data_IF_394135158541
#
_entry.id   IF_394135158541
#
_cell.length_a   1.000
_cell.length_b   1.000
_cell.length_c   1.000
_cell.angle_alpha   90.00
_cell.angle_beta   90.00
_cell.angle_gamma   90.00
#
_symmetry.space_group_name_H-M   'P 1'
#
loop_
_entity.id
_entity.type
_entity.pdbx_description
1 polymer ?
#
# COMPACT_ATOMS: atom_id res chain seq x y z
N UNK A 1 21.31 63.56 72.56
CA UNK A 1 20.18 63.51 71.62
C UNK A 1 20.32 61.86 69.86
N UNK A 2 21.76 61.36 69.92
CA UNK A 2 22.04 60.63 69.18
C UNK A 2 21.60 58.79 69.49
N UNK A 3 21.19 58.59 70.19
CA UNK A 3 20.90 57.09 70.76
C UNK A 3 19.70 56.28 70.66
N UNK A 4 18.49 57.12 70.11
CA UNK A 4 17.47 56.52 70.21
C UNK A 4 16.85 56.22 68.31
N UNK A 5 17.66 56.62 67.41
CA UNK A 5 17.18 56.15 66.37
C UNK A 5 17.89 55.01 65.69
N UNK A 6 18.75 54.73 66.18
CA UNK A 6 19.33 53.55 65.88
C UNK A 6 18.85 52.12 66.01
N UNK A 7 17.79 52.38 67.38
CA UNK A 7 17.29 51.12 67.75
C UNK A 7 15.92 51.27 66.83
N UNK A 8 15.07 51.23 66.17
CA UNK A 8 13.88 51.90 65.51
C UNK A 8 14.12 51.10 64.19
N UNK A 9 15.44 51.55 63.41
CA UNK A 9 15.91 51.36 62.14
C UNK A 9 16.11 49.37 62.28
N UNK A 10 17.00 49.08 63.63
CA UNK A 10 16.80 47.18 63.35
C UNK A 10 15.89 46.68 63.78
N UNK A 11 14.70 47.33 64.27
CA UNK A 11 13.56 46.64 64.74
C UNK A 11 12.79 46.94 63.22
N UNK A 12 12.46 48.15 62.20
CA UNK A 12 11.74 47.69 61.20
C UNK A 12 12.61 46.26 60.52
N UNK A 13 14.22 46.49 59.91
CA UNK A 13 14.92 45.41 59.44
C UNK A 13 14.40 44.36 59.87
N UNK A 14 14.70 43.46 61.17
CA UNK A 14 13.94 42.90 61.54
C UNK A 14 12.60 41.87 61.28
N UNK A 15 11.65 42.43 61.41
CA UNK A 15 10.24 42.63 60.65
C UNK A 15 9.98 42.51 59.16
N UNK A 16 11.15 43.25 58.73
CA UNK A 16 11.04 42.87 57.22
C UNK A 16 11.31 41.70 56.52
N UNK A 17 12.55 40.98 57.04
CA UNK A 17 13.44 40.32 56.91
C UNK A 17 12.27 38.55 57.39
N UNK A 18 11.43 38.88 58.33
CA UNK A 18 10.80 37.78 58.95
C UNK A 18 9.22 37.81 58.46
N UNK A 19 8.94 38.86 57.73
CA UNK A 19 7.94 38.72 56.71
C UNK A 19 7.80 38.42 55.14
N UNK A 20 9.77 38.21 54.64
CA UNK A 20 10.19 37.78 53.60
C UNK A 20 10.74 36.19 53.44
N UNK A 21 10.61 35.88 54.81
CA UNK A 21 10.95 34.31 54.78
C UNK A 21 9.68 33.46 55.06
N UNK A 22 8.51 34.26 55.64
CA UNK A 22 6.92 33.42 55.58
C UNK A 22 6.63 33.56 54.38
N UNK A 23 6.60 34.45 53.25
CA UNK A 23 6.37 34.31 51.89
C UNK A 23 6.89 33.49 51.06
N UNK A 24 8.57 32.84 51.35
CA UNK A 24 9.24 32.42 50.46
C UNK A 24 8.88 30.67 50.91
N UNK A 25 8.11 30.54 52.14
CA UNK A 25 8.08 28.99 52.79
C UNK A 25 6.48 28.64 51.63
N UNK A 26 5.32 29.55 51.63
CA UNK A 26 4.26 29.25 51.31
C UNK A 26 4.26 29.08 49.68
N UNK A 27 5.09 29.63 49.32
CA UNK A 27 5.69 29.68 46.98
C UNK A 27 6.13 28.62 47.16
N UNK A 28 6.57 26.95 48.12
CA UNK A 28 7.41 25.97 47.43
C UNK A 28 6.56 24.83 47.93
N UNK A 29 5.16 24.89 48.64
CA UNK A 29 4.44 23.91 48.49
C UNK A 29 3.52 23.53 47.50
N UNK A 30 3.18 24.83 46.70
CA UNK A 30 2.38 24.62 44.96
C UNK A 30 2.93 23.98 44.24
N UNK A 31 4.53 23.67 44.07
CA UNK A 31 5.38 23.28 42.67
C UNK A 31 5.47 21.78 43.08
N UNK A 32 4.90 20.87 43.74
CA UNK A 32 5.15 19.53 43.65
C UNK A 32 3.25 18.48 43.73
N UNK A 33 2.42 19.04 42.70
CA UNK A 33 1.44 18.57 42.06
C UNK A 33 1.14 18.53 40.76
N UNK A 34 2.17 19.25 39.90
CA UNK A 34 2.06 18.87 38.76
C UNK A 34 2.62 18.07 38.08
N UNK A 35 2.24 16.38 38.10
CA UNK A 35 3.06 15.60 37.26
C UNK A 35 2.84 16.02 35.50
N UNK A 36 4.15 16.20 34.78
CA UNK A 36 4.32 16.63 34.03
C UNK A 36 3.55 15.23 32.93
N UNK A 37 1.76 15.90 32.49
CA UNK A 37 1.05 15.51 31.49
C UNK A 37 2.13 15.31 30.83
N UNK A 38 3.16 13.56 30.41
CA UNK A 38 3.81 13.03 29.76
C UNK A 38 2.85 13.14 28.16
N UNK A 39 3.31 13.76 27.39
CA UNK A 39 2.77 13.99 25.76
C UNK A 39 2.81 12.85 25.37
N UNK A 40 1.73 11.82 25.51
CA UNK A 40 2.26 10.32 25.10
C UNK A 40 2.64 10.61 23.30
N UNK A 41 3.92 10.06 23.05
CA UNK A 41 4.42 10.91 21.44
C UNK A 41 3.49 9.67 20.49
N UNK A 42 2.81 10.67 19.68
CA UNK A 42 1.46 9.65 19.01
C UNK A 42 2.60 8.75 18.23
N UNK A 43 2.04 7.70 18.00
CA UNK A 43 2.76 7.14 17.32
C UNK A 43 1.87 7.16 15.89
N UNK A 44 3.02 7.08 14.57
CA UNK A 44 2.10 7.15 13.54
C UNK A 44 2.44 6.03 12.48
N UNK A 45 1.01 5.60 11.52
CA UNK A 45 1.00 4.72 10.46
C UNK A 45 0.60 4.98 9.42
N UNK A 46 1.84 4.93 8.49
CA UNK A 46 1.43 5.52 7.00
C UNK A 46 1.52 4.34 6.55
N UNK A 47 0.23 4.62 5.49
CA UNK A 47 -0.83 3.21 4.79
C UNK A 47 -0.80 3.36 3.14
N UNK A 48 -0.03 3.06 2.88
CA UNK A 48 0.28 2.97 1.31
C UNK A 48 -0.89 1.95 0.46
N UNK A 49 -1.83 3.08 -0.02
CA UNK A 49 -2.46 2.04 -1.84
C UNK A 49 -2.33 2.61 -2.50
N UNK A 50 -3.51 1.68 -3.52
CA UNK A 50 -3.69 2.31 -5.20
C UNK A 50 -4.93 2.02 -5.39
N UNK A 51 -5.72 2.70 -6.56
CA UNK A 51 -6.89 2.45 -6.34
C UNK A 51 -7.84 0.96 -6.38
N UNK A 52 -6.73 0.10 -6.77
CA UNK A 52 -6.98 -1.15 -7.16
C UNK A 52 -7.29 -1.88 -5.59
N UNK A 53 -6.27 -1.45 -4.71
CA UNK A 53 -6.71 -1.56 -3.43
C UNK A 53 -7.95 -1.60 -2.50
N UNK A 54 -9.01 -1.84 -3.25
CA UNK A 54 -10.27 -1.83 -2.91
C UNK A 54 -11.06 -1.51 -1.58
N UNK A 55 -10.19 -2.79 -0.88
CA UNK A 55 -10.57 -2.86 0.85
C UNK A 55 -9.57 -1.55 1.52
N UNK A 56 -8.53 -1.48 0.82
CA UNK A 56 -8.29 -0.27 1.86
C UNK A 56 -8.87 0.95 1.76
N UNK A 57 -9.17 1.08 0.40
CA UNK A 57 -9.94 2.21 0.38
C UNK A 57 -11.10 2.65 0.94
N UNK A 58 -12.43 1.63 1.02
CA UNK A 58 -13.48 1.48 1.81
C UNK A 58 -12.71 1.67 3.70
N UNK A 59 -12.25 0.44 4.08
CA UNK A 59 -11.25 0.62 5.16
C UNK A 59 -10.61 2.14 5.81
N UNK A 60 -10.35 2.53 4.64
CA UNK A 60 -9.91 4.39 4.85
C UNK A 60 -11.70 5.23 5.11
N UNK A 61 -12.07 4.98 4.03
CA UNK A 61 -13.72 5.79 4.22
C UNK A 61 -14.46 5.40 5.52
N UNK A 62 -14.26 4.19 5.84
CA UNK A 62 -14.75 3.87 6.82
C UNK A 62 -15.03 4.24 8.77
N UNK A 63 -13.10 4.40 8.72
CA UNK A 63 -12.23 5.02 9.57
C UNK A 63 -12.34 3.68 10.91
N UNK A 64 -12.58 2.93 10.63
CA UNK A 64 -12.89 1.55 11.69
C UNK A 64 -11.44 1.52 12.09
N UNK A 65 -10.74 1.79 11.19
CA UNK A 65 -9.28 0.98 11.58
C UNK A 65 -8.95 2.41 12.60
N UNK A 66 -8.42 3.48 12.38
CA UNK A 66 -8.34 4.61 13.22
C UNK A 66 -9.24 4.64 14.41
N UNK A 67 -10.73 4.05 14.36
CA UNK A 67 -11.35 3.75 15.91
C UNK A 67 -10.41 2.51 16.80
N UNK A 68 -9.69 1.72 16.16
CA UNK A 68 -9.24 0.58 16.69
C UNK A 68 -8.00 0.99 17.36
N UNK A 69 -7.26 1.92 16.74
CA UNK A 69 -5.95 2.48 16.79
C UNK A 69 -5.84 3.23 17.70
N UNK A 70 -7.05 4.52 17.90
CA UNK A 70 -7.13 5.53 18.76
C UNK A 70 -6.68 5.40 20.31
N UNK A 71 -6.99 3.95 21.10
CA UNK A 71 -6.97 3.81 22.46
C UNK A 71 -5.29 3.21 23.00
N UNK A 72 -4.36 3.37 21.58
CA UNK A 72 -3.43 3.21 21.54
C UNK A 72 -2.04 4.14 21.31
N UNK A 73 -3.01 5.25 20.62
CA UNK A 73 -2.28 6.29 21.01
C UNK A 73 -1.41 6.64 19.11
N UNK A 74 -2.41 5.86 18.14
CA UNK A 74 -1.53 5.61 16.56
C UNK A 74 -2.81 6.31 15.80
N UNK A 75 -1.77 7.39 15.24
CA UNK A 75 -2.80 8.06 14.15
C UNK A 75 -2.50 7.34 12.87
N UNK A 76 -3.56 7.52 12.00
CA UNK A 76 -3.02 6.80 10.55
C UNK A 76 -2.88 7.64 9.90
N UNK A 77 -2.23 7.42 8.67
CA UNK A 77 -2.31 8.59 7.85
C UNK A 77 -2.64 7.42 6.29
N UNK A 78 -2.65 7.82 5.32
CA UNK A 78 -3.06 7.63 3.53
C UNK A 78 -2.35 8.49 2.73
N UNK A 79 -1.13 7.29 1.84
CA UNK A 79 -1.10 7.99 0.97
C UNK A 79 -1.84 6.81 -0.47
N UNK A 80 -2.20 7.35 -1.43
CA UNK A 80 -2.60 7.12 -3.28
C UNK A 80 -1.32 7.03 -4.05
N UNK A 81 -1.07 6.02 -4.47
CA UNK A 81 0.21 5.65 -5.27
C UNK A 81 -0.76 5.49 -6.70
N UNK A 82 -0.04 5.57 -8.04
CA UNK A 82 -0.40 5.13 -9.35
C UNK A 82 -0.62 3.21 -9.37
N UNK A 83 1.00 2.95 -9.04
CA UNK A 83 0.78 1.75 -8.91
C UNK A 83 1.95 0.95 -8.29
N UNK A 84 2.20 0.00 -7.73
CA UNK A 84 3.10 -0.81 -6.78
C UNK A 84 4.50 -0.66 -6.53
N UNK A 85 5.00 -0.35 -7.79
CA UNK A 85 6.34 0.05 -7.66
C UNK A 85 6.65 1.61 -7.28
N UNK A 86 6.06 2.76 -7.48
CA UNK A 86 5.86 3.90 -6.69
C UNK A 86 6.10 3.67 -5.34
N UNK A 87 4.53 2.75 -4.74
CA UNK A 87 4.35 2.59 -3.57
C UNK A 87 5.64 1.91 -2.97
N UNK A 88 6.35 1.00 -3.58
CA UNK A 88 7.78 0.32 -2.38
C UNK A 88 9.13 1.41 -2.64
N UNK A 89 8.98 2.53 -3.49
CA UNK A 89 9.89 3.33 -3.55
C UNK A 89 9.40 3.93 -2.49
N UNK A 90 8.24 5.14 -1.78
CA UNK A 90 8.08 5.35 -0.62
C UNK A 90 8.14 4.79 0.43
N UNK A 91 7.82 3.46 0.47
CA UNK A 91 8.16 2.52 1.68
C UNK A 91 9.86 2.15 2.33
N UNK A 92 10.58 1.56 0.71
CA UNK A 92 12.01 1.97 0.88
C UNK A 92 12.74 3.21 1.79
N UNK A 93 11.96 4.04 1.41
CA UNK A 93 12.85 5.82 1.87
C UNK A 93 12.05 5.99 3.32
N UNK A 94 11.30 5.33 3.92
CA UNK A 94 10.69 5.17 4.86
C UNK A 94 9.15 6.31 4.61
N UNK A 95 8.96 6.68 3.82
CA UNK A 95 7.90 7.19 3.88
C UNK A 95 5.94 6.94 3.99
N UNK A 96 6.09 5.59 3.49
CA UNK A 96 5.15 4.01 3.57
C UNK A 96 5.74 3.33 5.05
N UNK A 97 4.84 2.73 6.34
CA UNK A 97 5.13 1.76 6.50
C UNK A 97 4.31 0.89 6.59
N UNK A 98 3.71 0.72 5.84
CA UNK A 98 2.51 -0.44 5.16
C UNK A 98 2.02 -0.61 3.58
N UNK A 99 1.60 -1.15 3.27
CA UNK A 99 1.34 -1.07 1.91
C UNK A 99 0.65 -2.19 0.83
N UNK A 100 -0.39 -2.37 0.19
CA UNK A 100 -0.78 -3.16 -0.73
C UNK A 100 -0.23 -3.03 -2.14
N UNK A 101 0.47 -4.45 -2.64
CA UNK A 101 0.71 -3.99 -3.75
C UNK A 101 0.93 -5.58 -4.49
N UNK A 102 0.37 -6.23 -5.87
CA UNK A 102 0.78 -6.99 -6.59
C UNK A 102 1.66 -8.00 -6.02
N UNK A 103 2.29 -9.02 -6.91
CA UNK A 103 3.61 -10.25 -6.68
C UNK A 103 4.58 -9.60 -7.44
N UNK A 104 4.70 -8.76 -8.43
CA UNK A 104 5.62 -8.70 -9.41
C UNK A 104 6.65 -7.39 -8.61
N UNK A 105 6.16 -6.45 -7.84
CA UNK A 105 6.96 -5.21 -7.43
C UNK A 105 7.70 -5.55 -6.20
N UNK A 106 7.21 -6.47 -5.71
CA UNK A 106 8.01 -6.57 -4.51
C UNK A 106 9.49 -7.33 -4.50
N UNK A 107 9.62 -8.07 -6.07
CA UNK A 107 10.77 -8.35 -6.64
C UNK A 107 11.24 -7.71 -6.92
N UNK A 108 10.77 -6.31 -7.93
CA UNK A 108 12.43 -5.44 -7.98
C UNK A 108 12.68 -4.64 -7.32
N UNK A 109 11.56 -4.46 -5.49
CA UNK A 109 12.23 -3.44 -4.75
C UNK A 109 12.93 -4.46 -4.04
N UNK A 110 12.97 -5.33 -3.73
CA UNK A 110 14.09 -5.98 -3.22
C UNK A 110 15.30 -6.21 -3.88
N UNK A 111 15.42 -6.74 -5.08
CA UNK A 111 16.51 -6.89 -6.32
C UNK A 111 17.24 -5.13 -6.13
N UNK A 112 16.51 -3.86 -5.87
CA UNK A 112 16.94 -2.83 -5.02
C UNK A 112 17.35 -2.24 -3.91
N UNK A 113 17.21 -4.05 -2.97
CA UNK A 113 17.62 -3.40 -1.96
C UNK A 113 16.28 -2.97 -0.58
N UNK A 114 15.38 -2.75 -1.46
CA UNK A 114 14.48 -2.63 -0.10
C UNK A 114 14.08 -3.56 0.96
N UNK A 115 13.80 -2.55 2.22
CA UNK A 115 13.76 -3.93 3.46
C UNK A 115 12.52 -3.74 4.23
N UNK A 116 12.18 -4.82 3.34
CA UNK A 116 10.40 -5.05 3.82
C UNK A 116 10.39 -6.13 4.06
N UNK A 117 8.74 -6.92 4.68
CA UNK A 117 8.17 -8.41 4.71
C UNK A 117 7.33 -8.41 4.62
N UNK A 118 6.70 -9.63 3.88
CA UNK A 118 5.49 -9.82 3.53
C UNK A 118 4.66 -10.44 4.81
N UNK A 119 3.59 -9.60 4.96
CA UNK A 119 2.74 -9.86 6.44
C UNK A 119 1.69 -10.75 5.50
N UNK A 120 0.68 -10.52 5.17
CA UNK A 120 -0.14 -11.24 4.72
C UNK A 120 -0.28 -11.03 2.62
N UNK A 121 -1.73 -12.13 2.23
CA UNK A 121 -1.65 -11.86 0.60
C UNK A 121 -3.02 -12.34 0.32
N UNK A 122 -3.54 -11.73 -0.37
CA UNK A 122 -5.09 -12.27 -1.32
C UNK A 122 -4.85 -13.58 -1.94
N UNK A 123 -5.14 -14.66 -1.43
CA UNK A 123 -5.70 -15.82 -2.36
C UNK A 123 -5.66 -15.08 -4.00
N UNK A 124 -5.33 -16.40 -4.65
CA UNK A 124 -5.27 -16.42 -6.27
C UNK A 124 -6.36 -15.61 -6.81
N UNK A 125 -5.96 -14.36 -7.65
CA UNK A 125 -7.23 -13.72 -8.23
C UNK A 125 -6.65 -13.27 -9.84
N UNK A 126 -6.49 -14.61 -10.68
CA UNK A 126 -5.92 -14.41 -11.85
C UNK A 126 -7.04 -13.78 -12.78
N UNK A 127 -7.75 -13.31 -12.51
CA UNK A 127 -9.04 -13.07 -13.83
C UNK A 127 -9.27 -11.66 -13.51
N UNK A 128 -8.71 -10.83 -12.58
CA UNK A 128 -8.90 -9.24 -11.94
C UNK A 128 -7.43 -8.04 -12.91
N UNK A 129 -6.56 -9.29 -13.97
CA UNK A 129 -5.77 -8.72 -14.50
C UNK A 129 -6.42 -9.17 -16.21
N UNK A 130 -5.83 -8.53 -17.03
CA UNK A 130 -5.41 -8.99 -18.80
C UNK A 130 -4.88 -8.15 -19.15
N UNK A 131 -4.65 -9.00 -20.60
CA UNK A 131 -4.03 -8.29 -22.29
C UNK A 131 -5.09 -7.97 -22.84
N UNK A 132 -5.40 -6.68 -23.21
CA UNK A 132 -6.06 -6.15 -24.03
C UNK A 132 -6.32 -5.94 -25.33
N UNK A 133 -7.05 -5.61 -25.95
CA UNK A 133 -7.08 -5.44 -27.60
C UNK A 133 -8.02 -4.66 -27.92
N UNK A 134 -7.73 -3.44 -28.54
CA UNK A 134 -9.54 -2.77 -29.03
C UNK A 134 -10.18 -3.87 -29.63
N UNK A 135 -11.34 -3.15 -29.73
CA UNK A 135 -13.17 -3.47 -29.85
C UNK A 135 -12.61 -4.28 -31.17
N UNK A 136 -11.90 -3.52 -32.39
CA UNK A 136 -11.71 -3.95 -33.72
C UNK A 136 -10.44 -4.52 -34.28
N UNK A 137 -9.29 -4.70 -33.34
CA UNK A 137 -8.07 -4.98 -33.55
C UNK A 137 -8.32 -6.68 -34.20
N UNK A 138 -7.14 -6.47 -35.32
CA UNK A 138 -7.27 -8.09 -35.93
C UNK A 138 -6.58 -9.19 -35.27
N UNK A 139 -6.03 -8.87 -33.75
CA UNK A 139 -5.08 -9.65 -32.75
C UNK A 139 -6.42 -10.35 -32.25
N UNK A 140 -6.08 -11.78 -32.39
CA UNK A 140 -6.93 -12.94 -32.25
C UNK A 140 -6.45 -13.67 -31.14
N UNK A 141 -5.16 -14.04 -30.79
CA UNK A 141 -4.11 -14.47 -29.96
C UNK A 141 -2.91 -14.23 -29.51
N UNK A 142 -2.48 -14.40 -27.98
CA UNK A 142 -1.44 -13.97 -27.95
C UNK A 142 -0.24 -14.46 -28.91
N UNK A 143 0.28 -15.33 -29.53
CA UNK A 143 1.08 -15.53 -30.59
C UNK A 143 1.35 -14.62 -31.75
N UNK A 144 -0.34 -13.42 -31.91
CA UNK A 144 -0.55 -12.61 -32.71
C UNK A 144 0.88 -11.44 -32.41
N UNK A 145 0.86 -11.54 -30.77
CA UNK A 145 2.09 -10.18 -30.36
C UNK A 145 3.20 -10.11 -30.94
N UNK A 146 3.71 -11.19 -31.61
CA UNK A 146 5.02 -10.90 -32.52
C UNK A 146 5.31 -9.35 -32.72
N UNK A 147 6.43 -8.70 -32.64
CA UNK A 147 6.51 -7.39 -33.14
C UNK A 147 5.45 -6.10 -32.68
N UNK A 148 4.53 -6.70 -31.67
CA UNK A 148 3.56 -5.07 -31.33
C UNK A 148 4.05 -4.77 -30.07
N UNK A 149 3.04 -3.43 -30.13
CA UNK A 149 3.63 -2.61 -28.91
C UNK A 149 2.65 -2.96 -27.87
N UNK A 150 3.08 -3.30 -26.89
CA UNK A 150 2.03 -3.63 -25.69
C UNK A 150 2.81 -2.67 -24.81
N UNK A 151 1.74 -1.83 -24.19
CA UNK A 151 1.55 -0.95 -22.96
C UNK A 151 1.11 -1.71 -21.34
N UNK A 152 2.21 -1.05 -20.81
CA UNK A 152 2.34 -1.89 -19.55
C UNK A 152 3.29 -1.01 -18.77
N UNK A 153 2.61 -0.95 -17.06
CA UNK A 153 3.55 -0.62 -15.81
C UNK A 153 4.77 -1.42 -15.80
N UNK A 154 5.69 -1.18 -15.91
CA UNK A 154 7.15 -1.72 -15.60
C UNK A 154 6.83 -2.43 -13.77
N UNK A 155 7.29 -3.25 -13.84
CA UNK A 155 7.74 -3.68 -12.86
C UNK A 155 6.50 -3.70 -12.21
N UNK A 156 5.17 -3.95 -12.56
CA UNK A 156 3.99 -4.45 -11.67
C UNK A 156 3.31 -5.72 -12.48
N UNK A 157 2.31 -6.11 -11.71
CA UNK A 157 1.85 -7.79 -12.20
C UNK A 157 1.38 -7.91 -13.37
N UNK A 158 1.27 -6.68 -14.18
CA UNK A 158 1.10 -6.84 -15.13
C UNK A 158 2.20 -6.84 -16.43
N UNK A 159 3.18 -6.50 -15.58
CA UNK A 159 4.95 -6.87 -16.35
C UNK A 159 4.78 -8.42 -15.93
N UNK A 160 4.50 -9.54 -15.21
CA UNK A 160 5.14 -10.76 -14.80
C UNK A 160 3.39 -11.66 -15.95
N UNK A 161 2.39 -10.83 -15.92
CA UNK A 161 1.27 -11.14 -16.58
C UNK A 161 2.06 -11.15 -18.14
N UNK A 162 2.20 -10.14 -18.45
CA UNK A 162 3.01 -10.21 -20.35
C UNK A 162 3.87 -11.53 -20.70
N UNK A 163 4.78 -11.33 -19.40
CA UNK A 163 6.48 -12.34 -19.62
C UNK A 163 5.54 -13.96 -18.86
N UNK A 164 4.51 -14.35 -18.65
CA UNK A 164 4.13 -15.36 -18.28
C UNK A 164 2.87 -15.98 -19.47
N UNK A 165 2.35 -14.60 -20.11
CA UNK A 165 1.80 -15.01 -21.25
C UNK A 165 2.71 -15.11 -22.68
N UNK A 166 3.22 -14.51 -22.71
CA UNK A 166 4.18 -14.32 -24.00
C UNK A 166 4.88 -16.49 -23.46
N UNK A 167 5.65 -16.84 -22.51
CA UNK A 167 6.05 -18.28 -23.10
C UNK A 167 5.41 -18.62 -22.86
N UNK A 168 3.65 -18.92 -22.46
CA UNK A 168 2.88 -19.68 -22.64
C UNK A 168 2.50 -19.96 -24.21
N UNK A 169 2.49 -18.57 -24.92
CA UNK A 169 2.34 -18.96 -26.25
C UNK A 169 3.95 -19.06 -27.37
N UNK A 170 4.29 -19.50 -26.70
CA UNK A 170 5.75 -19.79 -27.49
C UNK A 170 6.74 -18.74 -27.69
N UNK A 171 6.21 -17.50 -27.49
CA UNK A 171 7.08 -16.09 -27.78
C UNK A 171 8.23 -15.56 -26.13
N UNK A 172 9.80 -15.33 -26.88
CA UNK A 172 10.15 -14.16 -26.24
C UNK A 172 9.85 -13.10 -25.56
N UNK A 173 10.51 -12.28 -24.99
CA UNK A 173 9.72 -11.27 -24.48
C UNK A 173 10.39 -10.33 -25.43
N UNK A 174 11.83 -10.68 -25.69
CA UNK A 174 12.55 -9.52 -26.95
C UNK A 174 11.19 -9.93 -28.72
N UNK A 175 10.72 -10.73 -28.56
CA UNK A 175 9.63 -10.89 -29.66
C UNK A 175 8.10 -9.51 -29.62
N UNK A 176 8.37 -8.61 -28.85
CA UNK A 176 7.48 -7.57 -28.60
C UNK A 176 8.35 -6.31 -28.44
N UNK A 177 7.16 -4.85 -28.60
CA UNK A 177 7.96 -4.05 -28.46
C UNK A 177 7.43 -3.34 -26.73
N UNK A 178 8.03 -3.56 -25.87
CA UNK A 178 7.23 -3.17 -24.78
C UNK A 178 6.97 -1.75 -24.06
N UNK A 179 6.22 -0.89 -24.17
CA UNK A 179 5.77 0.37 -24.13
C UNK A 179 5.34 0.52 -22.47
N UNK A 180 6.50 1.50 -21.93
CA UNK A 180 6.21 1.38 -20.17
C UNK A 180 5.58 2.74 -19.72
N UNK A 181 4.21 2.70 -19.73
CA UNK A 181 3.51 3.85 -19.21
C UNK A 181 2.78 3.34 -17.93
N UNK A 182 2.39 4.20 -17.28
CA UNK A 182 1.66 4.58 -16.21
C UNK A 182 0.14 3.96 -16.39
N UNK A 183 -0.53 3.69 -15.64
CA UNK A 183 -2.03 3.26 -15.90
C UNK A 183 -3.09 4.11 -16.68
N UNK A 184 -2.81 5.38 -16.37
CA UNK A 184 -3.64 6.43 -17.30
C UNK A 184 -3.22 6.88 -18.62
N UNK A 185 -1.56 6.90 -18.74
CA UNK A 185 -1.20 7.06 -19.91
C UNK A 185 -1.23 5.61 -20.82
N UNK A 186 -1.40 4.74 -19.89
CA UNK A 186 -0.97 3.55 -20.87
C UNK A 186 -2.74 3.18 -21.62
N UNK A 187 -3.53 3.85 -20.80
CA UNK A 187 -5.13 3.82 -21.30
C UNK A 187 -5.37 4.84 -22.15
N UNK A 188 -4.91 6.43 -22.36
CA UNK A 188 -4.85 7.13 -23.07
C UNK A 188 -3.84 6.56 -24.59
N UNK A 189 -2.80 6.11 -24.22
CA UNK A 189 -2.00 5.56 -25.72
C UNK A 189 -3.19 4.05 -26.45
N UNK A 190 -3.34 3.79 -25.70
CA UNK A 190 -4.65 2.11 -25.81
C UNK A 190 -5.46 2.96 -27.08
N UNK A 191 -6.62 3.58 -26.35
CA UNK A 191 -7.62 4.29 -26.94
C UNK A 191 -7.05 5.49 -27.83
N UNK A 192 -6.31 5.75 -28.11
CA UNK A 192 -5.80 6.39 -29.80
C UNK A 192 -4.69 5.84 -30.45
N UNK A 193 -4.85 4.49 -30.52
CA UNK A 193 -4.25 3.11 -30.88
C UNK A 193 -2.43 3.45 -31.08
N UNK A 194 -1.62 3.90 -29.85
CA UNK A 194 -0.88 4.55 -30.39
C UNK A 194 -0.04 3.07 -29.64
N UNK A 195 -0.42 2.18 -28.96
CA UNK A 195 -0.11 0.68 -29.06
C UNK A 195 -1.08 -0.19 -29.59
N UNK A 196 -0.68 -1.58 -29.67
CA UNK A 196 -1.78 -2.98 -30.46
C UNK A 196 -2.15 -3.45 -28.84
N UNK A 197 -1.85 -3.32 -28.06
CA UNK A 197 -2.36 -4.11 -26.68
C UNK A 197 -1.75 -3.44 -25.29
N UNK A 198 -2.63 -3.71 -24.42
CA UNK A 198 -2.68 -2.92 -23.03
C UNK A 198 -2.74 -3.91 -22.02
N UNK A 199 -1.58 -4.13 -21.29
CA UNK A 199 -1.82 -4.84 -20.11
C UNK A 199 -2.19 -4.35 -18.85
N UNK A 200 -3.22 -4.51 -17.75
CA UNK A 200 -3.69 -4.29 -16.95
C UNK A 200 -4.64 -4.49 -15.74
N UNK A 201 -4.97 -4.17 -14.78
CA UNK A 201 -5.65 -4.93 -13.52
C UNK A 201 -6.86 -4.23 -13.58
N UNK A 202 -7.70 -4.50 -12.92
CA UNK A 202 -9.18 -4.23 -12.08
C UNK A 202 -9.15 -3.33 -10.93
N UNK A 203 -9.43 -1.74 -11.09
CA UNK A 203 -10.95 -1.44 -12.03
C UNK A 203 -10.75 -0.86 -13.50
N UNK A 204 -9.41 -0.92 -14.30
CA UNK A 204 -9.45 -0.15 -15.20
C UNK A 204 -8.99 -1.33 -16.15
N UNK A 205 -9.28 -2.70 -15.92
CA UNK A 205 -9.69 -3.79 -17.05
C UNK A 205 -11.21 -3.12 -17.37
N UNK A 206 -11.73 -3.21 -15.58
CA UNK A 206 -13.48 -3.24 -16.50
C UNK A 206 -14.06 -2.28 -17.17
N UNK A 207 -12.79 -0.90 -17.02
CA UNK A 207 -13.56 0.33 -17.31
C UNK A 207 -13.05 0.22 -19.01
N UNK A 208 -12.25 -0.33 -19.35
CA UNK A 208 -11.69 -0.70 -20.36
C UNK A 208 -12.84 -1.20 -21.53
N UNK A 209 -13.07 -1.98 -21.23
CA UNK A 209 -13.88 -3.25 -21.58
C UNK A 209 -15.63 -2.66 -22.06
N UNK A 210 -16.33 -1.55 -20.65
CA UNK A 210 -17.29 -1.07 -20.93
C UNK A 210 -17.72 0.44 -21.57
N UNK A 211 -16.02 0.98 -21.11
CA UNK A 211 -16.23 2.43 -21.64
C UNK A 211 -15.86 2.61 -23.03
N UNK A 212 -14.84 1.64 -23.54
CA UNK A 212 -13.88 1.69 -25.00
C UNK A 212 -14.72 0.04 -25.36
N UNK A 213 -15.05 -0.63 -25.24
CA UNK A 213 -15.29 -1.64 -25.75
C UNK A 213 -13.65 -2.81 -26.24
N UNK A 214 -13.06 -2.89 -25.01
CA UNK A 214 -11.85 -2.96 -25.28
C UNK A 214 -12.12 -4.71 -24.95
N UNK A 215 -11.38 -5.62 -25.71
CA UNK A 215 -11.71 -7.35 -25.78
C UNK A 215 -10.79 -7.64 -24.92
N UNK A 216 -10.95 -8.73 -24.18
CA UNK A 216 -9.72 -9.48 -23.39
C UNK A 216 -9.00 -10.57 -24.26
N UNK A 217 -7.57 -10.20 -24.53
CA UNK A 217 -7.21 -11.19 -25.59
C UNK A 217 -6.61 -12.48 -24.62
N UNK A 218 -6.07 -12.47 -23.26
CA UNK A 218 -6.01 -13.45 -22.66
C UNK A 218 -6.28 -12.56 -21.32
N UNK A 219 -6.39 -13.39 -20.06
CA UNK A 219 -6.06 -13.03 -18.71
C UNK A 219 -5.24 -14.44 -17.82
N UNK A 220 -5.19 -13.52 -16.66
CA UNK A 220 -3.97 -14.30 -15.76
C UNK A 220 -4.22 -15.81 -15.71
N UNK A 221 -5.53 -16.34 -15.46
CA UNK A 221 -6.28 -17.84 -15.98
C UNK A 221 -5.22 -18.66 -16.58
N UNK A 222 -4.62 -19.70 -15.50
CA UNK A 222 -3.85 -20.55 -16.20
C UNK A 222 -2.17 -20.02 -16.51
N UNK A 223 -2.28 -18.82 -16.21
CA UNK A 223 -0.42 -18.14 -16.65
C UNK A 223 -0.04 -17.84 -15.30
N UNK A 224 -0.67 -17.00 -14.28
CA UNK A 224 0.08 -16.39 -13.17
C UNK A 224 -0.90 -16.78 -12.17
N UNK A 225 -0.90 -16.53 -10.89
CA UNK A 225 -2.17 -16.29 -9.57
C UNK A 225 -2.36 -15.23 -9.39
N UNK A 226 -1.48 -13.86 -9.89
CA UNK A 226 -2.33 -12.63 -9.21
C UNK A 226 -2.25 -12.62 -8.05
N UNK A 227 -1.21 -12.97 -7.28
CA UNK A 227 -1.54 -12.74 -5.64
C UNK A 227 -1.62 -11.11 -5.28
N UNK A 228 -2.03 -10.76 -4.61
CA UNK A 228 -1.58 -9.40 -3.83
C UNK A 228 -0.82 -9.83 -2.64
N UNK A 229 0.08 -8.96 -2.47
CA UNK A 229 0.68 -9.04 -1.12
C UNK A 229 0.45 -7.71 0.17
N UNK A 230 -0.01 -7.69 1.08
CA UNK A 230 0.69 -6.72 2.26
C UNK A 230 1.95 -6.86 2.60
N UNK A 231 2.34 -5.46 2.76
CA UNK A 231 4.34 -5.26 2.68
C UNK A 231 4.22 -4.51 4.04
N UNK A 232 4.99 -4.84 4.72
CA UNK A 232 5.11 -4.00 5.81
C UNK A 232 6.90 -3.85 6.07
N UNK A 233 7.26 -2.56 6.22
CA UNK A 233 8.65 -1.90 6.12
C UNK A 233 9.33 -2.75 7.37
N UNK A 234 10.35 -3.36 7.58
CA UNK A 234 11.04 -4.43 8.44
C UNK A 234 10.81 -3.86 10.15
N UNK A 235 11.62 -2.22 9.98
CA UNK A 235 11.43 -1.58 11.14
C UNK A 235 10.09 -1.32 11.80
N UNK A 236 8.90 -1.33 11.20
CA UNK A 236 7.83 -1.25 11.94
C UNK A 236 7.29 -2.67 11.79
N UNK A 237 7.12 -3.49 11.27
CA UNK A 237 6.81 -4.92 11.58
C UNK A 237 7.57 -4.73 13.15
N UNK A 238 8.81 -5.29 13.26
CA UNK A 238 9.78 -5.62 14.05
C UNK A 238 9.40 -4.98 15.45
N UNK A 239 8.67 -3.38 15.08
CA UNK A 239 8.56 -3.02 16.49
C UNK A 239 7.02 -2.74 16.71
N UNK A 240 6.36 -3.12 15.98
CA UNK A 240 4.44 -2.55 15.95
C UNK A 240 3.73 -3.70 15.84
N UNK A 241 3.98 -5.20 15.95
CA UNK A 241 3.43 -6.38 16.18
C UNK A 241 1.59 -6.10 16.47
N UNK A 242 1.51 -5.39 17.44
CA UNK A 242 0.21 -5.28 18.16
C UNK A 242 -0.85 -4.29 17.21
N UNK A 243 -0.40 -3.00 16.42
CA UNK A 243 -1.06 -2.59 15.66
C UNK A 243 -1.12 -3.36 13.92
N UNK A 244 0.00 -3.64 13.85
CA UNK A 244 -0.18 -4.97 12.33
C UNK A 244 -0.80 -6.10 12.67
N UNK A 245 -1.69 -6.36 13.94
CA UNK A 245 -2.16 -7.84 13.96
C UNK A 245 -3.54 -6.47 13.99
N UNK A 246 -3.87 -5.72 14.49
CA UNK A 246 -5.19 -5.02 14.61
C UNK A 246 -5.46 -4.56 13.02
N UNK A 247 -4.41 -3.54 12.03
CA UNK A 247 -4.53 -3.84 10.57
C UNK A 247 -4.91 -4.97 9.98
N UNK A 248 -4.16 -5.79 9.92
CA UNK A 248 -4.78 -7.21 9.39
C UNK A 248 -6.20 -8.04 9.90
N UNK A 249 -6.65 -7.70 10.99
CA UNK A 249 -7.70 -7.58 11.55
C UNK A 249 -8.87 -6.80 10.62
N UNK A 250 -9.01 -5.96 10.95
CA UNK A 250 -9.31 -4.66 10.19
C UNK A 250 -9.59 -4.94 8.60
N UNK A 251 -8.62 -4.75 7.94
CA UNK A 251 -8.17 -5.25 6.60
C UNK A 251 -9.42 -6.89 6.19
N UNK A 252 -8.85 -8.20 7.22
CA UNK A 252 -9.98 -8.80 6.98
C UNK A 252 -11.61 -9.11 7.21
N UNK A 253 -11.54 -8.06 8.25
CA UNK A 253 -13.37 -8.07 7.96
C UNK A 253 -14.09 -7.23 7.21
N UNK A 254 -12.92 -5.88 6.60
CA UNK A 254 -13.57 -4.95 5.43
C UNK A 254 -13.51 -5.78 4.13
N UNK A 255 -12.43 -6.88 3.87
CA UNK A 255 -12.65 -7.94 3.28
C UNK A 255 -13.99 -8.83 2.68
N UNK A 256 -14.06 -9.47 4.26
CA UNK A 256 -15.74 -9.76 4.63
C UNK A 256 -16.87 -9.05 3.79
N UNK A 257 -16.81 -7.88 4.45
CA UNK A 257 -17.95 -6.91 4.14
C UNK A 257 -18.17 -6.93 2.95
N UNK A 258 -16.84 -6.64 1.90
CA UNK A 258 -16.83 -6.64 0.79
C UNK A 258 -17.28 -7.59 -0.18
N UNK A 259 -16.98 -8.90 0.39
CA UNK A 259 -17.40 -9.99 -0.39
C UNK A 259 -19.01 -10.00 -0.29
N UNK A 260 -19.86 -9.84 0.79
CA UNK A 260 -21.06 -10.33 1.06
C UNK A 260 -22.05 -9.26 0.70
N UNK A 261 -21.20 -7.82 0.49
CA UNK A 261 -22.14 -6.81 0.19
C UNK A 261 -21.42 -5.82 -0.83
N UNK A 262 -21.14 -6.87 -2.49
CA UNK A 262 -20.36 -5.83 -3.08
C UNK A 262 -20.63 -4.87 -3.62
N UNK A 263 -22.05 -5.28 -4.23
CA UNK A 263 -22.90 -3.51 -4.89
C UNK A 263 -23.06 -2.51 -4.06
N UNK A 264 -22.70 -3.20 -2.36
CA UNK A 264 -22.82 -1.23 -1.69
C UNK A 264 -21.65 -0.90 -1.92
N UNK A 265 -20.46 -2.09 -1.91
CA UNK A 265 -18.96 -1.63 -2.00
C UNK A 265 -19.02 -0.59 -3.27
N UNK A 266 -19.38 -1.48 -4.04
CA UNK A 266 -19.09 -0.70 -5.20
C UNK A 266 -19.97 0.91 -5.50
N UNK A 267 -21.20 0.70 -5.19
CA UNK A 267 -21.59 2.01 -4.67
C UNK A 267 -20.92 2.94 -4.00
N UNK A 268 -19.97 2.72 -3.31
CA UNK A 268 -19.42 3.31 -1.78
C UNK A 268 -17.84 4.06 -2.90
N UNK A 269 -17.47 3.34 -3.54
CA UNK A 269 -16.04 3.59 -4.44
C UNK A 269 -16.47 3.94 -5.62
N UNK A 270 -17.91 4.03 -5.99
CA UNK A 270 -17.65 4.61 -7.44
C UNK A 270 -17.47 6.19 -7.28
N UNK A 271 -17.83 6.81 -6.34
CA UNK A 271 -17.27 8.57 -6.56
C UNK A 271 -15.72 8.70 -5.81
N UNK A 272 -15.52 7.92 -5.04
CA UNK A 272 -14.15 7.67 -4.71
C UNK A 272 -13.20 7.43 -5.83
N UNK A 273 -13.60 6.71 -6.34
CA UNK A 273 -12.38 6.26 -7.89
C UNK A 273 -12.73 6.81 -9.29
N UNK A 274 -14.18 7.67 -8.97
CA UNK A 274 -14.26 8.24 -10.67
C UNK A 274 -14.73 7.61 -11.46
N UNK A 275 -15.41 6.17 -11.50
CA UNK A 275 -16.20 5.39 -12.01
C UNK A 275 -17.39 4.47 -11.81
N UNK A 276 -18.25 4.33 -12.48
CA UNK A 276 -19.60 3.42 -12.54
C UNK A 276 -19.51 2.42 -12.13
N UNK A 277 -20.73 2.47 -11.12
CA UNK A 277 -20.62 1.68 -9.54
C UNK A 277 -20.61 -0.01 -10.34
N UNK A 278 -21.42 0.22 -11.30
CA UNK A 278 -21.26 -1.36 -12.66
C UNK A 278 -19.97 -1.79 -12.94
N UNK A 279 -19.36 -0.62 -13.18
CA UNK A 279 -17.69 -1.18 -13.22
C UNK A 279 -16.66 -1.57 -12.21
N UNK A 280 -17.07 -0.96 -11.36
CA UNK A 280 -16.33 -1.13 -10.00
C UNK A 280 -16.91 -2.37 -9.66
N UNK A 281 -18.26 -3.05 -9.41
CA UNK A 281 -18.72 -4.38 -8.69
C UNK A 281 -17.84 -5.15 -10.09
N UNK A 282 -17.96 -5.62 -11.26
CA UNK A 282 -17.34 -5.95 -12.38
C UNK A 282 -16.01 -6.09 -11.35
N UNK A 283 -15.33 -5.45 -11.04
CA UNK A 283 -14.03 -5.46 -10.91
C UNK A 283 -13.42 -6.20 -9.53
N UNK A 284 -14.57 -5.62 -8.95
CA UNK A 284 -15.12 -6.65 -7.37
C UNK A 284 -15.13 -7.75 -7.28
N UNK A 285 -16.12 -8.22 -8.16
CA UNK A 285 -16.30 -9.56 -8.33
C UNK A 285 -14.95 -10.91 -9.02
N UNK A 286 -14.44 -10.16 -9.20
CA UNK A 286 -12.46 -10.57 -10.04
C UNK A 286 -11.66 -10.85 -8.86
N UNK A 287 -11.56 -9.76 -7.69
CA UNK A 287 -10.81 -9.99 -6.45
C UNK A 287 -11.67 -10.83 -5.69
N UNK A 288 -11.03 -11.75 -4.87
CA UNK A 288 -11.09 -12.64 -3.84
C UNK A 288 -11.77 -11.89 -2.59
N UNK A 289 -11.18 -11.13 -1.93
CA UNK A 289 -10.98 -10.12 -0.43
C UNK A 289 -11.18 -11.27 0.08
N UNK A 290 -10.03 -12.17 0.16
CA UNK A 290 -9.77 -13.12 1.53
C UNK A 290 -8.05 -13.18 1.15
N UNK A 291 -7.71 -12.41 2.79
CA UNK A 291 -6.48 -12.56 3.29
C UNK A 291 -6.08 -13.50 4.28
N UNK A 292 -4.81 -13.93 4.05
CA UNK A 292 -3.98 -15.03 4.65
C UNK A 292 -2.66 -14.48 5.19
N UNK A 293 -2.35 -15.54 6.09
CA UNK A 293 -0.75 -15.03 6.67
C UNK A 293 0.07 -15.54 5.21
N UNK A 294 1.35 -15.19 5.48
CA UNK A 294 2.16 -15.41 3.86
C UNK A 294 2.71 -16.88 4.71
N UNK A 295 2.62 -17.76 3.58
CA UNK A 295 3.28 -19.37 4.00
C UNK A 295 4.51 -20.00 2.99
N UNK A 296 4.92 -20.56 2.88
CA UNK A 296 6.25 -21.20 2.77
C UNK A 296 5.87 -22.02 0.67
N UNK A 297 4.47 -21.92 1.15
CA UNK A 297 3.93 -22.34 -0.37
C UNK A 297 4.23 -20.93 -1.37
N UNK A 298 3.12 -19.83 -0.95
CA UNK A 298 3.39 -18.42 -1.52
C UNK A 298 4.33 -17.85 -1.90
N UNK A 299 5.74 -17.93 -0.96
CA UNK A 299 6.82 -17.61 -0.99
C UNK A 299 8.08 -18.52 -1.76
N UNK A 300 7.56 -19.91 -2.19
CA UNK A 300 7.61 -20.94 -3.48
C UNK A 300 7.55 -19.93 -4.73
N UNK A 301 5.99 -19.76 -4.62
CA UNK A 301 5.41 -19.03 -6.26
C UNK A 301 6.01 -17.97 -6.68
N UNK A 302 6.34 -17.31 -5.17
CA UNK A 302 6.73 -15.95 -5.36
C UNK A 302 8.12 -15.56 -5.68
N UNK A 303 9.07 -16.97 -5.72
CA UNK A 303 10.48 -16.92 -6.20
C UNK A 303 10.31 -17.44 -7.75
N UNK A 304 9.16 -18.20 -7.78
CA UNK A 304 9.28 -18.76 -9.28
C UNK A 304 9.62 -16.94 -10.28
N UNK A 305 8.67 -16.11 -9.83
CA UNK A 305 8.68 -14.68 -10.25
C UNK A 305 10.10 -14.04 -10.35
N UNK A 306 10.83 -14.53 -9.17
CA UNK A 306 11.96 -13.57 -9.30
C UNK A 306 13.32 -14.11 -10.10
N UNK A 307 13.00 -16.38 -10.12
CA UNK A 307 14.17 -16.59 -10.89
C UNK A 307 13.68 -16.18 -12.37
N UNK A 308 12.80 -16.04 -12.79
CA UNK A 308 12.35 -15.55 -14.05
C UNK A 308 12.46 -14.23 -14.61
N UNK A 309 12.21 -13.42 -13.33
CA UNK A 309 13.08 -11.87 -13.75
C UNK A 309 14.63 -11.89 -13.87
N UNK A 310 14.92 -12.71 -13.14
CA UNK A 310 16.66 -12.71 -13.32
C UNK A 310 17.14 -13.50 -14.37
N UNK A 311 16.49 -14.82 -15.11
CA UNK A 311 16.66 -15.34 -16.55
C UNK A 311 16.16 -13.89 -17.67
N UNK A 312 15.51 -13.52 -17.45
CA UNK A 312 15.38 -12.04 -18.40
C UNK A 312 15.63 -11.06 -18.46
N UNK A 313 17.20 -11.11 -17.23
CA UNK A 313 17.72 -10.03 -17.21
C UNK A 313 16.65 -8.59 -16.67
N UNK A 314 15.99 -9.11 -16.21
CA UNK A 314 14.95 -7.63 -15.51
C UNK A 314 15.34 -7.01 -14.76
N UNK A 315 15.78 -8.31 -13.53
CA UNK A 315 16.16 -7.97 -12.08
C UNK A 315 18.08 -7.89 -12.38
N UNK A 316 18.53 -7.49 -11.19
CA UNK A 316 20.53 -7.32 -11.92
C UNK A 316 21.22 -8.62 -11.04
N UNK A 317 20.21 -9.10 -9.78
CA UNK A 317 21.48 -10.12 -9.35
C UNK A 317 20.11 -11.21 -8.63
N UNK A 318 20.54 -12.27 -8.61
CA UNK A 318 19.20 -13.61 -8.06
C UNK A 318 18.72 -13.11 -6.48
N UNK A 319 17.76 -13.55 -6.25
CA UNK A 319 16.93 -13.28 -4.95
C UNK A 319 16.65 -14.49 -4.60
N UNK A 320 16.66 -14.26 -3.20
CA UNK A 320 15.66 -14.70 -1.97
C UNK A 320 14.69 -14.93 -1.29
N UNK A 321 13.87 -15.12 -1.77
CA UNK A 321 12.29 -14.18 -1.59
C UNK A 321 11.90 -14.35 0.05
N UNK A 322 12.29 -15.81 0.45
CA UNK A 322 12.37 -15.86 2.25
C UNK A 322 13.25 -14.92 2.91
N UNK A 323 13.97 -13.80 2.28
CA UNK A 323 14.42 -12.87 3.49
C UNK A 323 13.70 -11.94 3.87
N UNK A 324 13.00 -12.03 2.75
CA UNK A 324 11.58 -10.67 3.04
C UNK A 324 10.15 -11.49 4.04
N UNK A 325 10.83 -11.94 5.43
CA UNK A 325 9.43 -12.51 6.23
C UNK A 325 10.88 -12.27 7.61
N UNK A 326 9.80 -11.77 8.40
CA UNK A 326 10.10 -11.89 9.56
C UNK A 326 10.74 -13.58 10.11
N UNK A 327 11.92 -13.39 10.97
CA UNK A 327 12.16 -14.21 12.02
C UNK A 327 11.52 -14.67 13.02
#
# INVERSE_FOLDING_TARGET
MSANKNKTVHQARRRAIQRLSAIALGALTIALGASPVQAQETKLLRIGYQKAANTLVLLKAHGTLEKRLQPLGVEVKWAEFAAGPQLLEALNVGSVDFGYVGEAPPVFAQAAGADFVYTAYEIPTPDAEGLLVQKNSPIKSVAELKGKKIAFNKGSDVHWLVVALLKKAGLQYSDIQPVYLAPADARAAFERGAVDAWAIWDPFQAAAEKQVGARRLATGVGAVNHHQFFLSARPFAAKNAQVEKILLEEISREGEWVRTHTAQAAAQLAPIQGLDADIIETGLKRYAHVYKPVDAQVLAEQQKIADAFYELKLIPKPLKVSDAVLK
#
